data_IF_516837040496
#
_entry.id   IF_516837040496
#
_cell.length_a   1.000
_cell.length_b   1.000
_cell.length_c   1.000
_cell.angle_alpha   90.00
_cell.angle_beta   90.00
_cell.angle_gamma   90.00
#
_symmetry.space_group_name_H-M   'P 1'
#
loop_
_entity.id
_entity.type
_entity.pdbx_description
1 polymer ?
#
# COMPACT_ATOMS: atom_id res chain seq x y z
N UNK A 1 11.97 17.04 -16.70
CA UNK A 1 10.81 17.56 -16.63
C UNK A 1 9.95 16.99 -17.11
N UNK A 2 8.70 15.90 -16.63
CA UNK A 2 7.92 15.17 -17.04
C UNK A 2 6.82 15.05 -15.93
N UNK A 3 6.46 16.21 -15.89
CA UNK A 3 5.05 16.32 -14.65
C UNK A 3 3.99 16.36 -16.37
N UNK A 4 3.26 15.29 -16.03
CA UNK A 4 1.99 15.04 -16.82
C UNK A 4 1.00 15.82 -16.15
N UNK A 5 0.33 16.76 -16.73
CA UNK A 5 -0.82 17.21 -16.11
C UNK A 5 -1.89 16.38 -15.48
N UNK A 6 -2.42 16.49 -14.01
CA UNK A 6 -3.53 15.60 -13.54
C UNK A 6 -4.70 15.79 -14.84
N UNK A 7 -5.04 14.72 -15.82
CA UNK A 7 -5.79 15.01 -16.65
C UNK A 7 -7.27 15.18 -16.38
N UNK A 8 -7.98 15.93 -16.93
CA UNK A 8 -9.41 16.25 -16.09
C UNK A 8 -10.03 14.90 -15.89
N UNK A 9 -9.68 13.76 -16.63
CA UNK A 9 -10.14 12.58 -16.36
C UNK A 9 -9.85 12.18 -14.74
N UNK A 10 -8.61 12.29 -14.52
CA UNK A 10 -8.29 12.06 -12.94
C UNK A 10 -8.93 12.99 -12.11
N UNK A 11 -9.34 13.89 -11.97
CA UNK A 11 -10.44 15.09 -11.56
C UNK A 11 -11.72 14.40 -11.57
N UNK A 12 -12.27 13.79 -12.38
CA UNK A 12 -13.50 12.98 -12.67
C UNK A 12 -13.43 12.25 -11.86
N UNK A 13 -12.52 11.14 -12.16
CA UNK A 13 -12.69 10.00 -11.04
C UNK A 13 -12.65 9.88 -9.89
N UNK A 14 -11.63 11.17 -9.69
CA UNK A 14 -11.90 11.75 -8.06
C UNK A 14 -13.24 12.36 -7.65
N UNK A 15 -13.27 12.59 -8.24
CA UNK A 15 -15.43 13.99 -7.76
C UNK A 15 -15.79 12.38 -7.88
N UNK A 16 -16.28 11.64 -8.96
CA UNK A 16 -17.22 10.17 -8.69
C UNK A 16 -17.02 9.42 -7.89
N UNK A 17 -15.28 8.93 -7.61
CA UNK A 17 -15.09 8.02 -6.40
C UNK A 17 -15.71 8.70 -4.81
N UNK A 18 -15.29 10.06 -4.83
CA UNK A 18 -15.88 10.92 -3.42
C UNK A 18 -17.36 10.84 -3.60
N UNK A 19 -18.21 11.01 -4.78
CA UNK A 19 -19.35 11.31 -4.98
C UNK A 19 -20.45 9.73 -4.36
N UNK A 20 -19.65 8.85 -4.53
CA UNK A 20 -19.72 7.35 -4.41
C UNK A 20 -20.01 7.19 -2.29
N UNK A 21 -18.85 7.72 -1.95
CA UNK A 21 -19.10 7.49 -0.34
C UNK A 21 -19.93 7.52 0.56
N UNK A 22 -20.36 7.27 1.02
CA UNK A 22 -21.31 7.30 2.22
C UNK A 22 -20.50 9.10 2.96
N UNK A 23 -21.69 9.49 3.46
CA UNK A 23 -21.46 11.10 4.03
C UNK A 23 -20.87 10.55 5.06
N UNK A 24 -20.63 9.58 5.84
CA UNK A 24 -20.16 9.29 6.88
C UNK A 24 -18.47 8.86 6.83
N UNK A 25 -18.41 8.66 5.65
CA UNK A 25 -17.06 8.39 5.68
C UNK A 25 -15.98 9.71 5.29
N UNK A 26 -16.55 10.70 5.03
CA UNK A 26 -16.38 11.73 5.16
C UNK A 26 -16.59 12.66 5.93
N UNK A 27 -17.03 12.23 7.28
CA UNK A 27 -16.96 12.81 8.49
C UNK A 27 -15.39 12.86 9.42
N UNK A 28 -15.00 13.69 9.71
CA UNK A 28 -13.56 14.41 10.11
C UNK A 28 -12.62 14.60 9.14
N UNK A 29 -12.74 14.45 7.52
CA UNK A 29 -12.06 15.01 6.01
C UNK A 29 -12.04 16.12 6.34
N UNK A 30 -11.11 16.88 7.42
CA UNK A 30 -10.42 18.55 7.49
C UNK A 30 -9.66 19.13 6.03
N UNK A 31 -8.92 17.63 5.26
CA UNK A 31 -8.36 18.47 4.25
C UNK A 31 -8.72 17.46 2.68
N UNK A 32 -7.60 18.45 2.11
CA UNK A 32 -8.63 17.43 0.19
C UNK A 32 -7.48 16.33 0.61
N UNK A 33 -6.39 16.02 1.13
CA UNK A 33 -5.15 15.04 1.69
C UNK A 33 -6.38 14.06 2.26
N UNK A 34 -7.05 14.18 3.52
CA UNK A 34 -8.03 13.39 4.37
C UNK A 34 -8.89 12.69 3.14
N UNK A 35 -9.59 13.24 1.70
CA UNK A 35 -10.72 13.31 0.69
C UNK A 35 -9.70 12.01 0.07
N UNK A 36 -8.58 12.23 -0.16
CA UNK A 36 -7.89 11.43 -1.21
C UNK A 36 -7.52 10.31 -0.75
N UNK A 37 -7.30 9.68 0.88
CA UNK A 37 -6.98 8.87 1.69
C UNK A 37 -7.96 8.16 1.62
N UNK A 38 -9.30 8.74 2.00
CA UNK A 38 -10.68 7.69 2.25
C UNK A 38 -10.84 7.80 1.17
N UNK A 39 -10.84 8.31 -0.30
CA UNK A 39 -11.12 7.86 -1.53
C UNK A 39 -10.55 6.30 -2.08
N UNK A 40 -8.79 6.39 -1.80
CA UNK A 40 -7.91 5.20 -2.08
C UNK A 40 -8.26 4.27 -1.64
N UNK A 41 -8.55 4.40 0.24
CA UNK A 41 -8.70 2.90 0.52
C UNK A 41 -10.20 2.86 0.13
N UNK A 42 -11.20 3.14 -0.11
CA UNK A 42 -12.41 2.69 -0.29
C UNK A 42 -12.21 2.16 -1.45
N UNK A 43 -11.58 2.45 -2.74
CA UNK A 43 -11.37 1.69 -3.92
C UNK A 43 -10.68 0.60 -3.51
N UNK A 44 -9.59 0.63 -2.10
CA UNK A 44 -8.73 -0.60 -1.98
C UNK A 44 -9.74 -1.75 -1.79
N UNK A 45 -10.70 -1.30 -0.43
CA UNK A 45 -11.28 -2.05 0.40
C UNK A 45 -12.10 -2.76 -0.95
N UNK A 46 -12.79 -1.99 -1.79
CA UNK A 46 -14.31 -2.52 -2.93
C UNK A 46 -13.74 -3.76 -3.75
N UNK A 47 -12.00 -3.52 -4.02
CA UNK A 47 -11.57 -4.26 -5.10
C UNK A 47 -11.27 -5.24 -4.46
N UNK A 48 -10.75 -5.30 -3.49
CA UNK A 48 -10.54 -6.32 -1.87
C UNK A 48 -11.68 -7.27 -1.79
N UNK A 49 -12.86 -6.96 -1.80
CA UNK A 49 -14.31 -8.02 -1.59
C UNK A 49 -14.48 -8.14 -2.84
N UNK A 50 -14.67 -7.67 -3.53
CA UNK A 50 -15.44 -7.80 -5.04
C UNK A 50 -14.45 -9.29 -5.90
N UNK A 51 -13.46 -9.11 -4.92
CA UNK A 51 -12.91 -10.44 -5.68
C UNK A 51 -12.24 -11.28 -5.23
N UNK A 52 -13.40 -11.60 -3.89
CA UNK A 52 -12.40 -12.88 -2.58
C UNK A 52 -11.28 -12.53 -2.19
N UNK A 53 -10.82 -11.74 -2.34
CA UNK A 53 -9.06 -12.09 -2.36
C UNK A 53 -8.53 -12.05 -0.40
N UNK A 54 -9.42 -11.32 0.24
CA UNK A 54 -9.60 -11.87 1.44
C UNK A 54 -10.45 -13.14 2.34
N UNK A 55 -9.83 -14.31 2.30
CA UNK A 55 -10.76 -15.19 2.75
C UNK A 55 -10.43 -15.82 4.62
N UNK A 56 -10.23 -15.10 5.24
CA UNK A 56 -10.71 -14.71 6.40
C UNK A 56 -9.49 -14.22 7.32
N UNK A 57 -9.45 -13.12 7.18
CA UNK A 57 -9.01 -12.06 8.03
C UNK A 57 -7.45 -11.83 7.61
N UNK A 58 -7.07 -12.24 6.48
CA UNK A 58 -5.36 -12.27 5.99
C UNK A 58 -5.20 -10.47 5.61
N UNK A 59 -6.10 -10.08 6.01
CA UNK A 59 -6.27 -8.19 4.98
C UNK A 59 -6.41 -7.73 6.18
N UNK A 60 -6.64 -6.83 6.51
CA UNK A 60 -6.56 -5.47 7.26
C UNK A 60 -6.29 -4.22 6.75
N UNK A 61 -7.40 -3.51 7.06
CA UNK A 61 -7.02 -2.28 6.09
C UNK A 61 -7.66 -1.22 6.81
N UNK A 62 -6.19 -0.23 7.29
CA UNK A 62 -6.65 0.57 8.17
C UNK A 62 -5.97 2.26 7.93
N UNK A 63 -7.25 3.21 8.09
CA UNK A 63 -6.93 3.99 7.36
C UNK A 63 -6.44 5.17 8.74
N UNK A 64 -5.55 6.03 8.87
CA UNK A 64 -5.32 7.23 9.20
C UNK A 64 -4.87 8.38 8.79
N UNK A 65 -5.31 9.60 9.46
CA UNK A 65 -5.69 10.78 8.91
C UNK A 65 -4.31 11.11 7.72
N UNK A 66 -3.51 10.73 8.01
CA UNK A 66 -1.81 11.04 6.93
C UNK A 66 -1.50 9.81 5.82
N UNK A 67 -2.14 8.03 6.34
CA UNK A 67 -1.64 7.47 5.25
C UNK A 67 -2.99 6.30 5.53
N UNK A 68 -3.01 5.14 4.05
CA UNK A 68 -3.82 4.36 3.91
C UNK A 68 -2.57 2.84 4.58
N UNK A 69 -2.51 2.06 5.08
CA UNK A 69 -1.98 1.33 5.57
C UNK A 69 -2.72 -0.14 5.48
N UNK A 70 -2.18 -0.98 4.80
CA UNK A 70 -3.11 -2.72 3.95
C UNK A 70 -1.89 -3.37 5.01
N UNK A 71 -2.29 -4.24 6.05
CA UNK A 71 -1.70 -5.45 6.69
C UNK A 71 -2.31 -6.36 6.23
N UNK A 72 -0.80 -7.11 5.29
CA UNK A 72 -1.16 -8.62 4.66
C UNK A 72 -0.42 -9.40 5.59
N UNK A 73 -1.33 -10.78 6.23
CA UNK A 73 -0.76 -11.91 6.35
C UNK A 73 0.60 -12.70 5.53
N UNK A 74 1.93 -12.71 6.35
CA UNK A 74 3.01 -13.75 5.39
C UNK A 74 2.60 -14.69 4.81
N UNK A 75 1.22 -15.60 5.24
CA UNK A 75 0.66 -16.94 4.44
C UNK A 75 -0.09 -16.46 3.36
N UNK A 76 -0.43 -15.39 3.24
CA UNK A 76 -1.15 -15.22 1.81
C UNK A 76 0.59 -14.54 0.66
N UNK A 77 1.48 -14.00 1.63
CA UNK A 77 2.27 -13.25 0.18
C UNK A 77 3.52 -14.19 0.47
N UNK A 78 3.74 -15.14 1.29
CA UNK A 78 5.39 -15.69 0.91
C UNK A 78 4.57 -17.37 1.39
N UNK A 79 5.64 -18.37 0.88
CA UNK A 79 5.89 -19.24 1.13
C UNK A 79 6.58 -19.37 2.77
N UNK A 80 6.04 -20.49 3.39
CA UNK A 80 6.74 -20.83 4.55
C UNK A 80 8.45 -20.43 5.02
N UNK A 81 8.86 -19.53 5.72
CA UNK A 81 10.60 -19.32 5.86
C UNK A 81 11.39 -18.75 4.48
N UNK A 82 10.36 -17.75 4.09
CA UNK A 82 11.12 -17.56 2.55
C UNK A 82 10.80 -16.24 2.48
N UNK A 83 11.30 -15.53 1.64
CA UNK A 83 11.17 -14.61 0.61
C UNK A 83 10.19 -14.96 -0.78
N UNK A 84 10.37 -15.44 -0.96
CA UNK A 84 9.44 -15.99 -2.77
C UNK A 84 8.23 -15.72 -2.24
N UNK A 85 7.56 -15.21 -3.36
CA UNK A 85 6.12 -14.62 -3.42
C UNK A 85 5.22 -16.19 -3.94
N UNK A 86 4.30 -16.29 -3.31
CA UNK A 86 3.35 -17.28 -3.08
C UNK A 86 2.49 -17.06 -4.57
N UNK A 87 1.99 -18.07 -4.72
CA UNK A 87 1.10 -18.01 -6.25
C UNK A 87 -0.60 -17.16 -5.53
N UNK A 88 -0.53 -17.52 -4.35
CA UNK A 88 -1.85 -16.88 -3.99
C UNK A 88 -1.83 -15.54 -3.86
N UNK A 89 -0.73 -14.85 -4.24
CA UNK A 89 -0.26 -13.32 -3.64
C UNK A 89 -0.62 -12.17 -5.16
N UNK A 90 -0.57 -12.73 -6.29
CA UNK A 90 -0.57 -12.41 -7.26
C UNK A 90 -2.10 -11.95 -7.85
N UNK A 91 -3.38 -12.31 -7.22
CA UNK A 91 -4.67 -11.27 -7.54
C UNK A 91 -4.65 -10.57 -6.13
N UNK A 92 -3.88 -10.28 -5.35
CA UNK A 92 -3.96 -8.88 -4.27
C UNK A 92 -2.88 -8.20 -5.31
N UNK A 93 -1.63 -8.59 -5.43
CA UNK A 93 -0.62 -7.41 -5.78
C UNK A 93 -1.00 -7.07 -7.33
N UNK A 94 -1.80 -7.63 -8.43
CA UNK A 94 -2.59 -7.27 -9.58
C UNK A 94 -3.34 -5.80 -9.07
N UNK A 95 -4.30 -6.03 -7.97
CA UNK A 95 -5.17 -5.12 -7.36
C UNK A 95 -4.59 -4.09 -6.62
N UNK A 96 -3.54 -4.19 -6.24
CA UNK A 96 -2.64 -3.16 -5.71
C UNK A 96 -2.13 -1.65 -6.83
N UNK A 97 -1.36 -2.85 -7.53
CA UNK A 97 -0.86 -2.15 -8.62
C UNK A 97 -2.31 -1.45 -9.80
N UNK A 98 -3.10 -2.20 -9.87
CA UNK A 98 -4.43 -1.16 -10.43
C UNK A 98 -4.42 0.03 -10.02
N UNK A 99 -4.37 0.62 -8.39
CA UNK A 99 -4.71 1.46 -7.80
C UNK A 99 -3.59 2.40 -7.95
N UNK A 100 -2.34 1.63 -7.72
CA UNK A 100 -1.16 2.69 -8.01
C UNK A 100 -0.70 3.32 -9.39
N UNK A 101 -0.91 2.35 -10.27
CA UNK A 101 -0.98 3.22 -11.22
C UNK A 101 -2.40 4.47 -11.83
N UNK A 102 -3.24 4.13 -11.19
CA UNK A 102 -4.45 4.96 -11.44
C UNK A 102 -4.01 6.12 -10.40
N UNK A 103 -3.29 6.10 -10.04
CA UNK A 103 -2.67 7.53 -8.77
C UNK A 103 -1.42 7.64 -8.83
N UNK A 104 -0.71 8.64 -10.11
CA UNK A 104 0.10 9.13 -9.90
C UNK A 104 0.97 9.82 -8.63
N UNK A 105 -0.13 10.40 -7.85
CA UNK A 105 0.15 11.18 -6.88
C UNK A 105 0.72 10.44 -5.52
N UNK A 106 0.76 8.92 -5.49
CA UNK A 106 1.19 8.82 -4.66
C UNK A 106 2.41 8.02 -4.51
N UNK A 107 3.11 7.86 -3.26
CA UNK A 107 4.23 6.72 -3.56
C UNK A 107 3.88 5.74 -2.28
N UNK A 108 4.33 4.25 -2.15
CA UNK A 108 4.04 3.57 -1.84
C UNK A 108 5.13 2.58 -1.06
N UNK A 109 5.19 2.80 -0.01
CA UNK A 109 6.17 1.48 1.39
C UNK A 109 5.51 0.46 1.86
N UNK A 110 6.64 -0.67 0.98
CA UNK A 110 6.40 -1.78 1.34
C UNK A 110 7.21 -2.12 2.84
N UNK A 111 6.33 -2.67 4.17
CA UNK A 111 7.12 -3.10 4.89
C UNK A 111 7.19 -4.31 5.32
N UNK A 112 8.21 -4.98 5.77
CA UNK A 112 8.20 -6.36 6.08
C UNK A 112 8.34 -6.13 7.92
N UNK A 113 7.93 -7.12 8.52
CA UNK A 113 7.78 -7.40 9.50
C UNK A 113 7.54 -9.14 10.34
N UNK A 114 8.84 -9.62 11.20
CA UNK A 114 8.67 -10.99 11.44
C UNK A 114 8.05 -11.34 12.93
N UNK A 115 8.03 -12.37 13.09
CA UNK A 115 8.36 -12.41 14.68
C UNK A 115 9.13 -12.94 15.16
N UNK A 116 9.45 -12.74 16.78
CA UNK A 116 10.59 -12.84 17.41
C UNK A 116 11.47 -14.35 16.98
N UNK A 117 10.88 -14.98 16.77
CA UNK A 117 11.73 -16.30 16.31
C UNK A 117 12.95 -16.16 15.49
N UNK A 118 14.16 -16.44 15.97
CA UNK A 118 15.21 -16.28 14.70
C UNK A 118 15.30 -17.39 13.69
N UNK A 119 15.78 -16.71 12.32
CA UNK A 119 15.82 -17.58 11.09
C UNK A 119 17.32 -17.13 10.81
N UNK A 120 17.89 -18.53 10.44
CA UNK A 120 19.22 -18.33 9.50
C UNK A 120 19.30 -19.24 8.77
N UNK A 121 19.87 -19.11 7.43
CA UNK A 121 19.73 -19.73 5.70
C UNK A 121 20.76 -19.57 5.73
N UNK A 122 21.41 -20.37 4.57
CA UNK A 122 21.97 -20.31 3.25
C UNK A 122 22.13 -18.38 2.90
N UNK A 123 21.01 -17.93 2.55
CA UNK A 123 20.63 -16.95 1.96
C UNK A 123 19.37 -15.75 2.96
N UNK A 124 19.57 -16.09 3.89
CA UNK A 124 18.83 -15.32 4.98
C UNK A 124 19.94 -15.57 6.37
N UNK A 125 20.10 -13.89 6.44
CA UNK A 125 21.18 -14.01 7.69
C UNK A 125 20.09 -13.93 8.99
N UNK A 126 19.11 -13.36 9.32
CA UNK A 126 18.09 -13.00 10.23
C UNK A 126 17.03 -12.25 9.99
N UNK A 127 16.65 -11.97 11.12
CA UNK A 127 14.92 -11.40 10.52
C UNK A 127 15.17 -9.75 9.93
N UNK A 128 16.05 -9.38 10.10
CA UNK A 128 16.04 -7.71 9.62
C UNK A 128 16.26 -8.48 8.05
N UNK A 129 17.22 -9.28 7.79
CA UNK A 129 17.31 -9.79 6.42
C UNK A 129 16.72 -10.31 5.52
N UNK A 130 15.57 -10.97 6.60
CA UNK A 130 14.25 -11.45 5.79
C UNK A 130 13.08 -10.31 5.66
N UNK A 131 12.61 -9.70 6.32
CA UNK A 131 12.00 -8.70 6.04
C UNK A 131 12.33 -7.47 5.31
N UNK A 132 13.38 -7.46 5.15
CA UNK A 132 13.65 -6.42 4.05
C UNK A 132 13.39 -7.04 2.80
N UNK A 133 14.04 -8.28 2.49
CA UNK A 133 13.88 -9.13 1.59
C UNK A 133 12.84 -9.54 1.04
N UNK A 134 11.63 -9.82 1.90
CA UNK A 134 10.25 -9.79 1.74
C UNK A 134 9.59 -8.82 0.87
N UNK A 135 9.82 -7.55 1.44
CA UNK A 135 9.41 -5.98 0.72
C UNK A 135 10.22 -6.12 -0.31
N UNK A 136 11.09 -6.17 -0.51
CA UNK A 136 11.79 -6.46 -2.05
C UNK A 136 11.31 -7.21 -3.31
N UNK A 137 10.86 -8.53 -2.72
CA UNK A 137 10.23 -9.09 -3.48
C UNK A 137 9.12 -8.71 -3.91
N UNK A 138 7.79 -8.32 -3.25
CA UNK A 138 6.97 -7.63 -3.32
C UNK A 138 7.23 -6.61 -4.44
N UNK A 139 8.26 -5.47 -3.88
CA UNK A 139 8.51 -4.42 -5.04
C UNK A 139 8.68 -5.25 -6.60
N UNK A 140 9.68 -5.99 -6.23
CA UNK A 140 10.03 -6.50 -8.02
C UNK A 140 8.76 -6.92 -8.62
N UNK A 141 8.17 -7.75 -7.87
CA UNK A 141 6.38 -7.67 -8.77
C UNK A 141 5.35 -6.80 -8.88
N UNK A 142 5.48 -5.79 -8.25
CA UNK A 142 5.12 -4.39 -8.61
C UNK A 142 5.56 -3.96 -10.02
N UNK A 143 7.29 -3.49 -10.19
CA UNK A 143 7.60 -3.13 -10.66
C UNK A 143 7.77 -3.75 -12.13
N UNK A 144 8.49 -4.88 -12.13
CA UNK A 144 8.76 -6.40 -13.33
C UNK A 144 7.54 -6.36 -14.13
N UNK A 145 6.26 -7.10 -13.22
CA UNK A 145 5.18 -7.54 -13.68
C UNK A 145 4.28 -6.55 -14.20
N UNK A 146 3.91 -6.17 -12.67
CA UNK A 146 2.87 -4.73 -13.09
C UNK A 146 3.14 -3.67 -13.78
N UNK A 147 4.49 -3.42 -13.97
CA UNK A 147 4.81 -1.70 -14.46
C UNK A 147 4.55 -0.38 -13.32
N UNK A 148 4.48 -0.62 -12.13
CA UNK A 148 4.73 0.40 -11.36
C UNK A 148 5.59 0.81 -11.54
N UNK A 149 5.79 2.29 -11.50
CA UNK A 149 6.81 3.33 -11.89
C UNK A 149 7.65 2.92 -10.27
N UNK A 150 9.09 2.61 -10.53
CA UNK A 150 9.91 2.09 -9.27
C UNK A 150 10.65 3.51 -8.34
N UNK A 151 10.18 4.91 -8.84
CA UNK A 151 10.54 5.60 -8.47
C UNK A 151 9.85 6.15 -7.30
N UNK A 152 8.26 4.94 -7.30
CA UNK A 152 7.29 5.53 -6.38
C UNK A 152 7.19 4.15 -5.18
N UNK A 153 8.07 3.24 -5.43
CA UNK A 153 8.37 2.18 -4.50
C UNK A 153 10.07 2.05 -3.56
N UNK A 154 8.84 2.25 -2.72
CA UNK A 154 10.08 2.02 -1.14
C UNK A 154 10.27 0.78 -0.79
N UNK A 155 10.80 0.20 -0.86
CA UNK A 155 11.47 -1.64 0.30
C UNK A 155 11.87 -1.11 1.78
N UNK A 156 10.98 -1.66 2.92
CA UNK A 156 11.61 -1.15 4.03
C UNK A 156 11.27 -2.45 4.82
N UNK A 157 12.25 -2.93 6.10
CA UNK A 157 11.65 -3.93 7.05
C UNK A 157 12.04 -3.66 8.37
N UNK A 158 11.25 -3.59 9.20
CA UNK A 158 11.38 -4.02 10.69
C UNK A 158 11.84 -4.96 11.94
N UNK A 159 12.27 -6.26 10.57
CA UNK A 159 12.51 -7.19 11.84
C UNK A 159 11.29 -7.88 12.71
N UNK A 160 11.48 -8.13 13.69
CA UNK A 160 10.41 -8.59 15.04
C UNK A 160 10.60 -7.07 16.47
N UNK A 161 10.83 -5.97 15.85
CA UNK A 161 10.68 -4.71 16.60
C UNK A 161 9.57 -4.09 17.26
N UNK A 162 8.78 -4.38 15.94
CA UNK A 162 7.16 -3.67 15.99
C UNK A 162 6.43 -4.65 15.83
N UNK A 163 6.15 -5.50 16.97
CA UNK A 163 5.25 -6.45 17.03
C UNK A 163 3.44 -5.69 17.11
N UNK A 164 2.53 -6.74 16.37
CA UNK A 164 1.34 -5.71 17.14
C UNK A 164 1.05 -6.93 18.17
N UNK A 165 1.23 -8.03 18.34
CA UNK A 165 0.84 -8.62 20.05
C UNK A 165 2.20 -9.45 20.50
N UNK A 166 1.63 -9.49 21.81
CA UNK A 166 3.23 -10.74 22.36
C UNK A 166 3.39 -11.94 21.26
N UNK A 167 4.87 -12.22 21.63
CA UNK A 167 5.15 -13.75 20.89
C UNK A 167 5.02 -14.80 21.38
N UNK A 168 4.25 -14.87 22.46
CA UNK A 168 3.86 -16.09 23.49
C UNK A 168 3.31 -17.36 22.83
N UNK A 169 2.60 -16.97 21.54
CA UNK A 169 1.52 -18.49 21.09
C UNK A 169 1.69 -18.32 19.25
N UNK A 170 1.98 -19.38 19.31
CA UNK A 170 2.00 -19.67 17.44
C UNK A 170 0.67 -18.52 17.24
N UNK A 171 -0.47 -18.30 17.62
CA UNK A 171 -1.36 -17.65 16.82
C UNK A 171 -0.74 -16.22 16.83
N UNK A 172 -0.29 -15.75 18.01
CA UNK A 172 0.08 -14.03 18.31
C UNK A 172 1.57 -14.03 17.11
N UNK A 173 2.01 -15.01 17.02
CA UNK A 173 3.27 -15.01 15.83
C UNK A 173 2.95 -14.61 14.86
N UNK A 174 1.66 -15.62 14.62
CA UNK A 174 1.33 -15.52 12.85
C UNK A 174 0.98 -13.96 12.63
N UNK A 175 0.17 -13.25 13.75
CA UNK A 175 -0.64 -12.12 13.62
C UNK A 175 0.77 -11.00 13.59
N UNK A 176 2.22 -11.18 13.95
CA UNK A 176 2.75 -10.61 14.01
C UNK A 176 3.86 -11.10 12.59
N UNK A 177 3.63 -11.59 12.15
CA UNK A 177 4.65 -11.90 10.55
C UNK A 177 3.40 -11.46 9.79
N UNK A 178 3.94 -10.05 8.99
CA UNK A 178 2.90 -9.41 7.90
C UNK A 178 3.38 -8.42 7.24
N UNK A 179 3.13 -7.98 5.76
CA UNK A 179 3.87 -6.79 5.65
C UNK A 179 2.74 -6.01 5.09
N UNK A 180 2.91 -4.59 5.40
CA UNK A 180 2.44 -3.46 5.60
C UNK A 180 2.49 -2.85 4.28
N UNK A 181 1.33 -2.67 3.51
CA UNK A 181 1.60 -2.01 2.62
C UNK A 181 1.15 -0.10 2.60
N UNK A 182 1.89 0.43 2.65
CA UNK A 182 1.81 2.13 3.18
C UNK A 182 1.57 3.03 2.52
N UNK A 183 0.57 3.48 1.99
CA UNK A 183 0.31 4.16 0.61
C UNK A 183 0.29 5.78 1.28
N UNK A 184 0.97 6.49 0.54
CA UNK A 184 1.35 7.63 1.10
C UNK A 184 1.39 8.94 -0.23
N UNK A 185 0.46 9.99 0.17
CA UNK A 185 0.49 10.89 -0.67
C UNK A 185 1.59 11.59 -1.14
N UNK A 186 1.94 11.94 -2.57
CA UNK A 186 3.36 12.72 -2.71
C UNK A 186 2.67 14.28 -2.92
N UNK A 187 3.29 14.79 -1.56
CA UNK A 187 2.54 16.16 -1.28
C UNK A 187 3.32 17.23 -2.73
N UNK A 188 4.45 17.01 -3.05
CA UNK A 188 5.37 17.71 -3.92
C UNK A 188 4.61 17.44 -5.54
N UNK A 189 4.23 16.33 -5.67
CA UNK A 189 4.03 16.05 -6.78
C UNK A 189 1.78 17.03 -7.12
N UNK A 190 1.25 16.55 -5.70
CA UNK A 190 0.36 17.71 -5.69
C UNK A 190 0.27 18.80 -5.28
N UNK A 191 1.16 19.36 -4.65
CA UNK A 191 1.45 21.00 -4.94
C UNK A 191 2.11 21.22 -6.68
N UNK A 192 2.57 20.64 -6.64
CA UNK A 192 3.01 20.64 -8.23
C UNK A 192 2.60 21.22 -9.46
N UNK A 193 1.24 20.18 -9.30
CA UNK A 193 -0.18 20.32 -9.73
C UNK A 193 -1.21 20.91 -9.57
N UNK A 194 -1.31 21.41 -8.14
CA UNK A 194 -2.14 22.92 -7.67
C UNK A 194 -1.52 23.81 -8.34
N UNK A 195 -0.25 24.10 -8.66
CA UNK A 195 0.52 25.53 -9.05
C UNK A 195 0.33 25.58 -10.79
N UNK A 196 0.11 24.39 -11.61
CA UNK A 196 -0.71 24.68 -12.75
C UNK A 196 -1.36 24.80 -13.13
N UNK A 197 -2.90 24.72 -11.75
CA UNK A 197 -4.23 25.01 -12.49
C UNK A 197 -4.27 26.88 -12.00
N UNK A 198 -3.65 27.69 -11.37
CA UNK A 198 -3.84 29.03 -10.95
C UNK A 198 -2.82 29.80 -12.44
N UNK A 199 -2.05 29.39 -12.55
CA UNK A 199 -1.45 29.98 -13.83
C UNK A 199 -2.46 30.12 -15.31
N UNK A 200 -3.37 29.41 -15.65
CA UNK A 200 -4.36 29.09 -16.88
C UNK A 200 -5.38 29.85 -16.70
N UNK A 201 -5.77 30.19 -14.97
CA UNK A 201 -7.05 30.91 -14.30
C UNK A 201 -6.62 32.20 -14.81
N UNK A 202 -4.96 33.03 -14.77
CA UNK A 202 -4.91 34.04 -14.88
C UNK A 202 -4.66 34.97 -16.65
N UNK A 203 -5.02 34.23 -17.63
CA UNK A 203 -4.71 34.37 -19.09
C UNK A 203 -6.01 34.37 -19.47
N UNK A 204 -7.29 34.60 -19.41
CA UNK A 204 -8.70 34.92 -19.44
C UNK A 204 -9.22 36.27 -18.80
#
# INVERSE_FOLDING_TARGET
>A
DNSAPISENMKANLRETLAKLPPEALEGATTLKDSMNIAISYKLKESINENNIDNGGDIDVNIDQTVVMISVADSLLFRSGSYNISSKAYPLLAKLADVINAEPSIDVMIEGHTDSKGIHTETIVDNWDLSVKRSTSVVRILQNKYKVDPARLIPSGRSSYVPLTDNSSYKNRARNRRTNIIIMPNLNKFFALMAEEEVVSLED
#
